data_IF_875304180528
#
_entry.id   IF_875304180528
#
_cell.length_a   1.000
_cell.length_b   1.000
_cell.length_c   1.000
_cell.angle_alpha   90.00
_cell.angle_beta   90.00
_cell.angle_gamma   90.00
#
_symmetry.space_group_name_H-M   'P 1'
#
loop_
_entity.id
_entity.type
_entity.pdbx_description
1 polymer ?
#
# COMPACT_ATOMS: atom_id res chain seq x y z
N UNK A 1 -0.38 52.30 -2.59
CA UNK A 1 -0.58 51.52 -3.29
C UNK A 1 -0.04 51.87 -4.54
N UNK A 2 0.71 50.14 -4.83
CA UNK A 2 1.30 49.82 -6.00
C UNK A 2 1.60 48.51 -6.34
N UNK A 3 1.09 47.87 -7.34
CA UNK A 3 -0.15 46.50 -7.45
C UNK A 3 1.02 45.54 -7.70
N UNK A 4 0.06 44.42 -7.35
CA UNK A 4 1.00 43.14 -7.57
C UNK A 4 1.04 42.76 -9.19
N UNK A 5 2.09 41.56 -8.75
CA UNK A 5 2.73 40.36 -9.98
C UNK A 5 2.02 39.26 -9.25
N UNK A 6 0.98 38.84 -10.61
CA UNK A 6 0.82 37.65 -10.02
C UNK A 6 1.32 36.25 -11.26
N UNK A 7 2.44 35.54 -10.57
CA UNK A 7 3.44 34.85 -11.34
C UNK A 7 2.24 33.65 -11.84
N UNK A 8 2.35 33.38 -13.06
CA UNK A 8 1.11 32.29 -13.51
C UNK A 8 1.47 30.62 -12.95
N UNK A 9 0.17 30.27 -12.58
CA UNK A 9 0.35 28.51 -12.20
C UNK A 9 0.57 27.80 -12.87
N UNK A 10 1.76 26.85 -12.20
CA UNK A 10 2.31 25.83 -13.00
C UNK A 10 1.17 24.84 -13.71
N UNK A 11 1.03 24.51 -14.96
CA UNK A 11 0.09 24.08 -15.97
C UNK A 11 0.21 22.54 -15.19
N UNK A 12 -1.40 22.05 -15.49
CA UNK A 12 -1.44 20.66 -15.11
C UNK A 12 -0.83 20.11 -15.97
N UNK A 13 0.15 19.17 -15.39
CA UNK A 13 0.46 17.76 -16.45
C UNK A 13 -0.40 16.76 -17.27
N UNK A 14 -0.56 16.37 -18.28
CA UNK A 14 -1.24 15.65 -18.92
C UNK A 14 -1.87 14.43 -18.16
N UNK A 15 -2.73 14.40 -17.56
CA UNK A 15 -3.30 13.32 -16.66
C UNK A 15 -3.58 11.97 -17.88
N UNK A 16 -3.27 10.71 -17.34
CA UNK A 16 -3.02 9.76 -18.82
C UNK A 16 -4.92 9.59 -19.12
N UNK A 17 -4.77 9.20 -19.73
CA UNK A 17 -6.37 8.77 -20.11
C UNK A 17 -6.89 7.91 -20.15
N UNK A 18 -7.21 7.83 -18.75
CA UNK A 18 -8.15 6.33 -18.24
C UNK A 18 -9.13 6.51 -18.67
N UNK A 19 -10.49 5.24 -18.90
CA UNK A 19 -11.82 5.49 -19.01
C UNK A 19 -12.34 6.18 -17.77
N UNK A 20 -11.98 7.52 -17.88
CA UNK A 20 -12.64 8.75 -17.12
C UNK A 20 -14.12 8.49 -17.94
N UNK A 21 -14.85 8.67 -17.35
CA UNK A 21 -16.32 8.41 -17.90
C UNK A 21 -17.01 9.47 -17.08
N UNK A 22 -17.58 10.65 -17.69
CA UNK A 22 -18.25 11.82 -17.14
C UNK A 22 -19.42 10.98 -16.50
N UNK A 23 -19.94 11.87 -15.11
CA UNK A 23 -20.73 11.68 -13.74
C UNK A 23 -21.55 11.21 -14.30
N UNK A 24 -22.62 11.18 -16.15
CA UNK A 24 -23.44 10.47 -16.47
C UNK A 24 -23.34 8.99 -17.10
N UNK A 25 -22.52 8.53 -16.08
CA UNK A 25 -22.83 7.31 -15.62
C UNK A 25 -24.09 6.74 -15.67
N UNK A 26 -25.10 6.14 -16.30
CA UNK A 26 -26.49 5.92 -15.81
C UNK A 26 -26.59 5.20 -14.81
N UNK A 27 -26.21 6.15 -13.71
CA UNK A 27 -27.65 6.28 -12.18
C UNK A 27 -28.38 6.20 -12.65
N UNK A 28 -29.20 4.81 -12.89
CA UNK A 28 -30.71 5.22 -13.46
C UNK A 28 -31.54 6.33 -12.04
N UNK A 29 -31.57 7.68 -13.03
CA UNK A 29 -32.76 8.35 -12.44
C UNK A 29 -33.94 8.09 -12.48
N UNK A 30 -34.58 8.37 -12.28
CA UNK A 30 -36.69 7.96 -12.27
C UNK A 30 -36.58 9.28 -13.43
N UNK A 31 -36.09 10.28 -13.91
CA UNK A 31 -36.36 10.73 -14.84
C UNK A 31 -35.30 10.79 -16.20
N UNK A 32 -35.32 10.13 -17.14
CA UNK A 32 -35.00 11.03 -18.17
C UNK A 32 -35.48 9.63 -19.24
N UNK A 33 -36.20 10.78 -20.25
CA UNK A 33 -36.67 9.60 -21.60
C UNK A 33 -35.80 10.26 -22.14
N UNK A 34 -35.26 9.74 -23.07
CA UNK A 34 -34.29 10.12 -24.26
C UNK A 34 -33.20 9.11 -24.38
N UNK A 35 -32.87 8.02 -25.86
CA UNK A 35 -31.72 6.96 -25.86
C UNK A 35 -31.63 6.42 -24.66
N UNK A 36 -32.41 5.12 -24.92
CA UNK A 36 -31.54 4.15 -24.28
C UNK A 36 -30.87 2.95 -24.99
N UNK A 37 -29.51 3.50 -24.56
CA UNK A 37 -28.70 2.40 -24.51
C UNK A 37 -28.84 1.06 -23.70
N UNK A 38 -28.72 -0.38 -24.41
CA UNK A 38 -28.89 -1.29 -24.00
C UNK A 38 -28.77 -1.08 -22.68
N UNK A 39 -29.66 -1.26 -21.51
CA UNK A 39 -29.31 -1.33 -19.60
C UNK A 39 -27.99 -2.07 -19.69
N UNK A 40 -26.75 -1.54 -19.27
CA UNK A 40 -25.45 -2.31 -18.79
C UNK A 40 -25.64 -2.78 -17.55
N UNK A 41 -25.22 -4.31 -18.26
CA UNK A 41 -26.00 -5.65 -17.12
C UNK A 41 -24.66 -5.68 -16.32
N UNK A 42 -23.97 -4.55 -16.68
CA UNK A 42 -22.58 -4.66 -16.40
C UNK A 42 -22.92 -4.22 -14.37
N UNK A 43 -22.21 -5.34 -13.29
CA UNK A 43 -22.53 -4.91 -11.61
C UNK A 43 -20.89 -4.04 -11.20
N UNK A 44 -21.18 -2.92 -10.62
CA UNK A 44 -20.16 -2.42 -10.06
C UNK A 44 -19.96 -2.56 -8.30
N UNK A 45 -18.67 -2.38 -8.11
CA UNK A 45 -18.35 -1.86 -6.51
C UNK A 45 -17.33 -0.78 -6.50
N UNK A 46 -17.59 0.09 -5.20
CA UNK A 46 -16.88 1.16 -5.23
C UNK A 46 -16.51 1.43 -3.48
N UNK A 47 -15.68 2.43 -3.22
CA UNK A 47 -15.96 2.67 -1.50
C UNK A 47 -15.27 3.63 -1.51
N UNK A 48 -15.30 4.36 -0.21
CA UNK A 48 -14.64 5.34 -0.31
C UNK A 48 -13.22 5.44 0.35
N UNK A 49 -12.55 6.23 -0.76
CA UNK A 49 -10.81 6.30 -0.83
C UNK A 49 -10.32 6.92 0.32
N UNK A 50 -9.64 6.45 0.77
CA UNK A 50 -8.78 7.63 1.64
C UNK A 50 -7.63 8.35 0.47
N UNK A 51 -8.33 9.13 0.00
CA UNK A 51 -6.94 9.68 -1.22
C UNK A 51 -6.20 10.51 -0.69
N UNK A 52 -6.42 11.14 0.69
CA UNK A 52 -5.40 12.01 1.38
C UNK A 52 -4.38 11.18 2.10
N UNK A 53 -4.14 9.75 2.08
CA UNK A 53 -3.24 9.16 2.35
C UNK A 53 -2.13 9.53 1.68
N UNK A 54 -1.37 8.22 1.99
CA UNK A 54 0.50 8.60 1.08
C UNK A 54 0.44 6.44 0.31
N UNK A 55 1.32 6.39 -0.82
CA UNK A 55 0.94 5.50 -1.47
C UNK A 55 1.07 3.97 -0.98
N UNK A 56 1.39 3.72 0.13
CA UNK A 56 1.10 2.73 0.69
C UNK A 56 -0.26 2.31 1.12
N UNK A 57 -1.39 3.08 1.73
CA UNK A 57 -2.46 2.84 2.21
C UNK A 57 -3.30 2.83 0.51
N UNK A 58 -2.40 3.90 -0.36
CA UNK A 58 -3.68 3.64 -2.01
C UNK A 58 -3.50 2.44 -2.23
N UNK A 59 -2.19 1.97 -2.55
CA UNK A 59 -1.99 0.36 -3.02
C UNK A 59 -2.65 -0.31 -2.34
N UNK A 60 -2.90 -0.42 -0.92
CA UNK A 60 -3.68 -1.46 -0.59
C UNK A 60 -5.36 -0.82 -0.77
N UNK A 61 -5.58 0.15 -1.00
CA UNK A 61 -7.15 0.14 -1.26
C UNK A 61 -7.68 -0.51 -2.38
N UNK A 62 -6.74 -0.14 -3.60
CA UNK A 62 -6.76 0.05 -4.99
C UNK A 62 -6.54 -2.14 -5.28
N UNK A 63 -5.67 -2.65 -4.51
CA UNK A 63 -5.74 -3.96 -4.48
C UNK A 63 -6.45 -4.75 -3.98
N UNK A 64 -6.98 -4.15 -2.47
CA UNK A 64 -8.14 -4.85 -1.88
C UNK A 64 -9.55 -4.04 -2.68
N UNK A 65 -9.77 -3.69 -3.35
CA UNK A 65 -10.56 -3.30 -3.86
C UNK A 65 -11.20 -3.90 -5.05
N UNK A 66 -10.19 -4.59 -5.66
CA UNK A 66 -9.66 -5.36 -7.15
C UNK A 66 -9.90 -6.45 -6.33
N UNK A 67 -9.20 -7.37 -5.60
CA UNK A 67 -9.34 -8.28 -4.84
C UNK A 67 -11.31 -8.62 -4.47
N UNK A 68 -11.58 -7.53 -3.69
CA UNK A 68 -13.30 -7.56 -3.29
C UNK A 68 -13.95 -7.73 -4.89
N UNK A 69 -13.93 -7.14 -5.88
CA UNK A 69 -14.51 -6.92 -7.25
C UNK A 69 -14.51 -8.70 -7.56
N UNK A 70 -12.95 -8.90 -7.87
CA UNK A 70 -13.00 -10.48 -8.15
C UNK A 70 -13.81 -10.98 -7.91
N UNK A 71 -13.88 -11.39 -6.42
CA UNK A 71 -14.40 -12.44 -5.28
C UNK A 71 -16.11 -12.16 -5.75
N UNK A 72 -16.47 -10.60 -6.20
CA UNK A 72 -18.17 -10.46 -5.78
C UNK A 72 -18.55 -10.53 -7.29
N UNK A 73 -17.89 -10.97 -8.75
CA UNK A 73 -17.57 -10.57 -9.87
C UNK A 73 -18.61 -9.22 -10.11
N UNK A 74 -17.61 -7.95 -9.64
CA UNK A 74 -18.40 -6.93 -9.70
C UNK A 74 -16.87 -6.10 -10.49
N UNK A 75 -17.27 -5.20 -11.70
CA UNK A 75 -16.01 -3.95 -11.74
C UNK A 75 -16.12 -3.05 -10.41
N UNK A 76 -14.47 -3.16 -10.76
CA UNK A 76 -14.27 -2.09 -9.28
C UNK A 76 -14.41 -0.75 -10.15
N UNK A 77 -14.81 -0.16 -9.15
CA UNK A 77 -14.64 1.33 -9.42
C UNK A 77 -14.17 2.27 -8.47
N UNK A 78 -13.98 3.52 -8.65
CA UNK A 78 -13.64 4.55 -7.64
C UNK A 78 -13.85 6.28 -8.58
N UNK A 79 -14.19 6.75 -7.53
CA UNK A 79 -15.02 8.34 -7.69
C UNK A 79 -13.30 9.56 -7.26
N UNK A 80 -13.21 10.74 -7.98
CA UNK A 80 -12.57 11.08 -8.43
C UNK A 80 -13.14 12.73 -7.99
N UNK A 81 -13.34 12.95 -6.03
CA UNK A 81 -13.62 14.19 -5.58
C UNK A 81 -13.26 15.04 -5.30
N UNK A 82 -11.85 15.38 -5.06
CA UNK A 82 -10.92 16.52 -4.93
C UNK A 82 -9.20 16.12 -5.63
N UNK A 83 -8.55 17.39 -5.38
CA UNK A 83 -7.48 16.86 -5.34
C UNK A 83 -6.14 15.56 -4.69
N UNK A 84 -6.66 15.36 -4.09
CA UNK A 84 -5.99 14.37 -3.28
C UNK A 84 -6.80 12.82 -4.05
N UNK A 85 -7.50 12.62 -4.71
CA UNK A 85 -8.12 11.78 -6.06
C UNK A 85 -6.98 11.63 -6.78
N UNK A 86 -6.64 13.44 -7.34
CA UNK A 86 -5.74 13.42 -8.55
C UNK A 86 -3.88 12.70 -8.02
N UNK A 87 -3.70 13.29 -6.91
CA UNK A 87 -2.26 12.78 -6.67
C UNK A 87 -2.44 11.33 -6.08
N UNK A 88 -3.27 10.90 -5.55
CA UNK A 88 -4.00 9.26 -5.66
C UNK A 88 -3.36 8.51 -6.96
N UNK A 89 -4.12 8.99 -8.16
CA UNK A 89 -3.99 8.30 -9.75
C UNK A 89 -2.36 8.89 -9.77
N UNK A 90 -2.06 10.05 -9.76
CA UNK A 90 -0.77 10.34 -10.66
C UNK A 90 0.69 9.28 -9.80
N UNK A 91 0.51 8.76 -8.48
CA UNK A 91 1.03 8.32 -7.34
C UNK A 91 1.45 6.73 -8.07
N UNK A 92 0.12 6.47 -7.97
CA UNK A 92 -0.12 4.72 -8.31
C UNK A 92 0.11 4.27 -9.66
N UNK A 93 -0.44 5.31 -10.81
CA UNK A 93 -0.37 5.40 -12.21
C UNK A 93 1.46 4.95 -12.16
N UNK A 94 2.44 5.94 -11.47
CA UNK A 94 3.63 5.92 -11.65
C UNK A 94 4.14 4.62 -11.36
N UNK A 95 3.83 3.79 -10.14
CA UNK A 95 3.83 2.84 -10.08
C UNK A 95 3.69 2.01 -10.34
N UNK A 96 2.06 1.43 -10.77
CA UNK A 96 1.60 0.37 -10.89
C UNK A 96 0.31 0.68 -11.73
N UNK A 97 0.84 1.16 -13.19
CA UNK A 97 -0.23 1.62 -14.12
C UNK A 97 -1.72 0.54 -14.22
N UNK A 98 -1.11 -0.56 -14.42
CA UNK A 98 -1.48 -1.55 -15.01
C UNK A 98 -3.24 -2.34 -13.95
N UNK A 99 -2.75 -1.73 -12.56
CA UNK A 99 -3.62 -2.04 -12.03
C UNK A 99 -4.66 -0.72 -12.13
N UNK A 100 -4.46 0.49 -12.42
CA UNK A 100 -4.94 1.53 -12.30
C UNK A 100 -6.29 1.23 -13.43
N UNK A 101 -5.69 0.31 -14.98
CA UNK A 101 -6.21 -0.01 -16.15
C UNK A 101 -7.60 -0.80 -15.51
N UNK A 102 -7.53 -1.59 -14.62
CA UNK A 102 -8.56 -2.42 -14.14
C UNK A 102 -10.30 -1.71 -13.29
N UNK A 103 -9.25 -0.08 -13.16
CA UNK A 103 -11.04 0.56 -12.71
C UNK A 103 -11.58 1.08 -13.66
N UNK A 104 -12.81 1.31 -13.56
CA UNK A 104 -13.94 2.51 -14.49
C UNK A 104 -13.31 3.53 -12.99
N UNK A 105 -12.87 4.77 -14.00
CA UNK A 105 -12.99 6.08 -13.03
C UNK A 105 -13.93 7.19 -13.83
N UNK A 106 -14.65 7.92 -12.21
CA UNK A 106 -15.43 8.22 -12.62
C UNK A 106 -15.53 9.73 -11.77
N UNK A 107 -15.56 10.87 -12.73
CA UNK A 107 -15.40 12.12 -12.68
C UNK A 107 -16.38 12.95 -11.40
N UNK A 108 -16.11 13.20 -10.25
CA UNK A 108 -17.53 13.59 -9.46
C UNK A 108 -17.87 12.60 -7.60
N UNK A 109 -18.51 12.42 -7.84
CA UNK A 109 -18.87 12.22 -6.28
C UNK A 109 -20.24 10.69 -6.23
N UNK A 110 -20.09 9.54 -5.91
CA UNK A 110 -21.05 9.08 -5.44
C UNK A 110 -22.48 9.87 -5.69
N UNK A 111 -23.68 9.22 -6.25
CA UNK A 111 -25.09 9.95 -6.35
C UNK A 111 -25.40 10.04 -5.11
N UNK A 112 -25.97 10.80 -3.71
CA UNK A 112 -26.60 10.55 -2.97
C UNK A 112 -27.74 9.83 -2.67
N UNK A 113 -28.21 9.01 -3.54
CA UNK A 113 -29.26 7.61 -3.49
C UNK A 113 -28.28 6.62 -3.67
N UNK A 114 -27.30 6.57 -3.49
CA UNK A 114 -26.32 5.45 -3.23
C UNK A 114 -26.01 5.59 -1.52
N UNK A 115 -26.51 4.17 -1.38
CA UNK A 115 -26.70 3.68 0.15
C UNK A 115 -24.94 3.46 0.74
N UNK A 116 -24.42 3.77 1.83
CA UNK A 116 -23.38 3.22 2.04
C UNK A 116 -23.35 1.69 2.53
N UNK A 117 -22.56 0.75 1.87
CA UNK A 117 -22.96 -0.51 2.59
C UNK A 117 -21.89 -0.72 3.44
N UNK A 118 -22.03 -0.68 5.21
CA UNK A 118 -20.86 -1.04 6.15
C UNK A 118 -20.24 -2.82 5.96
N UNK A 119 -19.06 -2.02 5.38
CA UNK A 119 -17.91 -2.99 4.78
C UNK A 119 -16.49 -2.38 4.71
N UNK A 120 -15.75 -3.45 6.33
CA UNK A 120 -14.66 -2.98 6.00
C UNK A 120 -14.11 -1.69 6.89
N UNK A 121 -15.52 -1.48 8.19
CA UNK A 121 -15.44 -0.35 8.67
C UNK A 121 -14.20 0.20 9.63
N UNK A 122 -13.82 -1.59 10.31
CA UNK A 122 -12.37 -1.46 11.10
C UNK A 122 -11.17 -1.59 10.13
N UNK A 123 -10.20 -1.09 10.55
CA UNK A 123 -8.97 -0.93 9.72
C UNK A 123 -8.12 -2.25 10.03
N UNK A 124 -7.49 -2.89 9.09
CA UNK A 124 -6.58 -3.88 9.15
C UNK A 124 -6.96 -5.15 10.26
N UNK A 125 -8.14 -5.46 9.79
CA UNK A 125 -9.14 -7.18 10.03
C UNK A 125 -9.95 -6.94 8.89
N UNK A 126 -9.79 -8.86 8.05
CA UNK A 126 -10.31 -9.30 7.28
C UNK A 126 -12.14 -9.07 7.32
N UNK A 127 -12.50 -8.87 6.40
CA UNK A 127 -14.06 -8.58 6.63
C UNK A 127 -15.04 -10.17 5.10
N UNK A 128 -15.13 -10.86 4.88
CA UNK A 128 -15.43 -11.52 4.16
C UNK A 128 -16.38 -11.12 2.76
N UNK A 129 -16.01 -10.90 1.59
CA UNK A 129 -16.41 -10.56 0.86
C UNK A 129 -17.81 -11.10 0.47
N UNK A 130 -18.04 -12.48 0.51
CA UNK A 130 -19.12 -13.65 0.52
C UNK A 130 -20.23 -13.25 0.71
N UNK A 131 -20.10 -12.55 1.85
CA UNK A 131 -21.52 -11.79 2.77
C UNK A 131 -22.36 -10.97 1.37
N UNK A 132 -21.42 -10.34 0.73
CA UNK A 132 -22.22 -9.37 -0.35
C UNK A 132 -22.89 -9.47 -1.41
N UNK A 133 -22.55 -11.56 -1.88
CA UNK A 133 -22.57 -11.96 -3.01
C UNK A 133 -24.23 -11.84 -3.82
N UNK A 134 -24.75 -11.98 -2.49
CA UNK A 134 -26.45 -12.20 -2.58
C UNK A 134 -27.22 -10.91 -3.12
N UNK A 135 -26.27 -9.94 -3.22
CA UNK A 135 -26.82 -8.38 -3.38
C UNK A 135 -27.01 -8.16 -4.85
N UNK A 136 -28.52 -8.50 -5.19
CA UNK A 136 -28.18 -8.12 -6.59
C UNK A 136 -28.43 -6.67 -7.31
N UNK A 137 -28.56 -5.47 -6.80
CA UNK A 137 -27.95 -4.07 -6.67
C UNK A 137 -27.08 -4.44 -7.83
N UNK A 138 -27.07 -3.41 -8.50
CA UNK A 138 -26.24 -3.10 -10.00
C UNK A 138 -25.01 -2.47 -9.28
N UNK A 139 -25.24 -1.43 -8.24
CA UNK A 139 -24.09 -0.43 -7.76
C UNK A 139 -24.12 -1.62 -6.25
N UNK A 140 -22.51 -1.06 -5.63
CA UNK A 140 -22.25 -1.40 -4.48
C UNK A 140 -21.50 -0.75 -4.08
N UNK A 141 -21.37 0.51 -3.01
CA UNK A 141 -20.66 1.38 -2.48
C UNK A 141 -20.33 1.25 -1.03
N UNK A 142 -18.75 0.70 -0.85
CA UNK A 142 -18.45 0.18 0.05
C UNK A 142 -18.13 1.47 1.28
N UNK A 143 -18.41 1.64 2.71
CA UNK A 143 -18.57 2.25 3.51
C UNK A 143 -16.88 2.94 4.44
N UNK A 144 -16.80 1.36 4.79
CA UNK A 144 -15.08 1.10 4.48
C UNK A 144 -13.86 1.53 3.52
N UNK A 145 -12.69 2.10 4.17
CA UNK A 145 -11.48 2.96 3.70
C UNK A 145 -10.46 2.09 4.18
N UNK A 146 -9.26 2.50 3.41
CA UNK A 146 -7.90 1.59 3.62
C UNK A 146 -8.17 0.01 3.46
N UNK A 147 -8.55 -0.62 3.91
CA UNK A 147 -8.60 -2.55 3.48
C UNK A 147 -7.19 -3.01 3.65
N UNK A 148 -6.60 -2.82 4.80
CA UNK A 148 -5.17 -3.17 5.23
C UNK A 148 -5.51 -4.57 5.50
N UNK A 149 -5.74 -5.63 4.41
CA UNK A 149 -5.68 -6.83 4.89
C UNK A 149 -5.23 -7.53 3.77
N UNK A 150 -4.12 -8.54 3.52
CA UNK A 150 -3.74 -9.73 2.45
C UNK A 150 -4.54 -10.69 2.32
N UNK A 151 -5.40 -10.99 2.59
CA UNK A 151 -6.70 -11.74 2.57
C UNK A 151 -7.63 -11.67 1.46
N UNK A 152 -7.81 -9.72 1.00
CA UNK A 152 -8.56 -9.20 0.02
C UNK A 152 -8.01 -9.76 -1.16
N UNK A 153 -6.43 -9.99 -1.43
CA UNK A 153 -5.38 -10.73 -2.98
C UNK A 153 -4.92 -11.42 -2.58
N UNK A 154 -5.02 -12.11 -1.66
CA UNK A 154 -3.87 -13.77 -1.55
C UNK A 154 -3.20 -14.15 -2.59
N UNK A 155 -3.87 -14.13 -3.60
CA UNK A 155 -3.56 -14.77 -4.95
C UNK A 155 -2.69 -13.61 -6.17
N UNK A 156 -2.93 -12.52 -5.91
CA UNK A 156 -2.74 -11.24 -7.08
C UNK A 156 -1.64 -11.21 -6.82
N UNK A 157 -0.22 -11.29 -5.89
CA UNK A 157 0.93 -10.98 -5.81
C UNK A 157 1.68 -11.27 -7.19
N UNK A 158 1.37 -12.09 -7.95
CA UNK A 158 2.46 -12.50 -9.56
C UNK A 158 1.57 -11.67 -10.50
N UNK A 159 0.23 -11.10 -10.29
CA UNK A 159 -0.55 -10.20 -11.23
C UNK A 159 -0.50 -8.74 -10.65
N UNK A 160 -0.17 -8.30 -9.58
CA UNK A 160 -0.07 -7.23 -9.26
C UNK A 160 1.39 -6.77 -10.07
N UNK A 161 2.46 -7.51 -9.79
CA UNK A 161 4.21 -7.72 -9.82
C UNK A 161 3.92 -7.48 -12.34
N UNK A 162 2.96 -7.72 -12.30
CA UNK A 162 2.94 -7.73 -14.21
C UNK A 162 2.10 -6.42 -14.03
N UNK A 163 1.81 -5.98 -12.85
CA UNK A 163 0.92 -4.17 -13.20
C UNK A 163 2.12 -3.27 -13.14
N UNK A 164 3.50 -4.04 -12.65
CA UNK A 164 4.12 -2.73 -11.98
C UNK A 164 4.72 -1.63 -13.37
N UNK A 165 5.16 -0.45 -13.29
CA UNK A 165 5.75 -0.14 -14.38
C UNK A 165 6.84 -0.42 -14.15
N UNK A 166 7.77 -0.65 -15.85
CA UNK A 166 8.95 -1.52 -15.75
C UNK A 166 10.16 -0.06 -15.67
N UNK A 167 11.07 -0.06 -14.67
CA UNK A 167 11.73 0.60 -14.52
C UNK A 167 13.10 0.94 -15.58
N UNK A 168 12.76 2.41 -16.16
CA UNK A 168 13.17 3.08 -16.81
C UNK A 168 15.26 3.77 -16.22
N UNK A 169 14.80 4.01 -14.58
CA UNK A 169 16.11 4.39 -14.20
C UNK A 169 16.67 2.81 -14.01
N UNK A 170 18.11 2.97 -13.92
CA UNK A 170 19.06 1.72 -13.61
C UNK A 170 19.59 2.26 -12.23
N UNK A 171 19.11 3.04 -10.88
CA UNK A 171 19.45 3.05 -9.61
C UNK A 171 21.07 3.09 -9.81
N UNK A 172 21.91 3.99 -10.26
CA UNK A 172 23.40 4.07 -10.10
C UNK A 172 23.97 3.72 -8.89
N UNK A 173 23.24 5.08 -7.54
CA UNK A 173 23.69 5.02 -6.71
C UNK A 173 23.67 3.49 -6.07
N UNK A 174 22.93 2.80 -6.01
CA UNK A 174 22.84 1.49 -5.16
C UNK A 174 23.07 0.60 -6.07
N UNK A 175 23.98 -0.35 -5.47
CA UNK A 175 24.00 -1.95 -5.54
C UNK A 175 23.13 -2.46 -6.20
N UNK A 176 23.48 -3.48 -7.38
CA UNK A 176 22.24 -4.65 -7.87
C UNK A 176 22.76 -5.73 -7.20
N UNK A 177 21.58 -6.82 -6.89
CA UNK A 177 21.32 -8.07 -6.29
C UNK A 177 21.92 -8.97 -7.75
N UNK A 178 22.83 -9.24 -7.01
CA UNK A 178 23.58 -9.94 -8.54
C UNK A 178 23.70 -11.65 -8.25
N UNK A 179 24.48 -12.58 -8.89
CA UNK A 179 24.62 -13.95 -8.24
C UNK A 179 26.19 -13.59 -7.34
N UNK A 180 26.48 -13.84 -6.17
CA UNK A 180 26.99 -13.75 -5.31
C UNK A 180 26.84 -12.05 -4.28
N UNK A 181 26.10 -11.30 -4.46
CA UNK A 181 25.75 -10.78 -3.07
C UNK A 181 24.07 -10.94 -2.76
N UNK A 182 23.93 -10.31 -1.83
CA UNK A 182 22.62 -10.40 -1.16
C UNK A 182 22.39 -8.97 -0.58
N UNK A 183 20.98 -8.66 -1.03
CA UNK A 183 21.15 -7.15 -0.25
C UNK A 183 19.72 -7.09 0.48
N UNK A 184 20.02 -6.40 1.16
CA UNK A 184 18.56 -6.45 2.55
C UNK A 184 18.42 -5.19 2.21
N UNK A 185 16.92 -4.70 2.25
CA UNK A 185 16.20 -3.54 2.76
C UNK A 185 15.49 -3.34 3.56
N UNK A 186 15.97 -2.02 4.26
CA UNK A 186 15.42 -1.77 5.77
C UNK A 186 14.43 -1.05 5.67
N UNK A 187 13.02 -0.43 5.56
CA UNK A 187 12.04 0.10 6.14
C UNK A 187 12.30 0.78 7.40
N UNK A 188 12.42 2.40 7.66
CA UNK A 188 12.41 3.08 8.85
C UNK A 188 11.50 4.02 8.63
N UNK A 189 10.30 4.06 9.82
CA UNK A 189 9.34 5.03 9.55
C UNK A 189 9.30 5.59 11.04
N UNK A 190 9.43 6.69 11.34
CA UNK A 190 9.50 7.73 12.56
C UNK A 190 8.75 8.94 12.53
N UNK A 191 8.41 9.56 11.44
CA UNK A 191 8.42 11.22 11.30
C UNK A 191 7.17 11.36 11.88
N UNK A 192 6.03 10.74 11.29
CA UNK A 192 4.59 10.49 11.11
C UNK A 192 3.86 9.79 12.12
N UNK A 193 4.85 8.94 12.61
CA UNK A 193 3.99 7.89 13.83
C UNK A 193 4.13 8.42 15.35
N UNK A 194 4.86 10.04 15.29
CA UNK A 194 5.11 10.48 16.11
C UNK A 194 3.91 11.22 16.87
N UNK A 195 3.15 10.57 18.66
CA UNK A 195 2.00 10.54 18.86
C UNK A 195 0.90 10.51 18.45
N UNK A 196 0.86 8.92 17.61
CA UNK A 196 -0.50 8.34 16.98
C UNK A 196 -0.40 7.26 17.88
N UNK A 197 0.23 6.73 18.59
CA UNK A 197 0.32 5.50 19.23
C UNK A 197 0.48 4.47 18.85
N UNK A 198 1.29 4.31 17.75
CA UNK A 198 1.85 3.31 16.81
C UNK A 198 3.07 3.05 17.42
N UNK A 199 3.45 2.09 17.33
CA UNK A 199 5.41 1.60 17.62
C UNK A 199 5.98 2.06 16.53
N UNK A 200 6.88 2.31 17.31
CA UNK A 200 8.62 2.86 16.71
C UNK A 200 9.52 2.37 16.95
N UNK A 201 10.23 1.20 16.29
CA UNK A 201 11.41 0.35 16.89
C UNK A 201 12.49 1.76 17.49
N UNK A 202 13.40 1.40 18.34
CA UNK A 202 14.66 1.83 19.08
C UNK A 202 15.71 1.94 17.57
N UNK A 203 16.85 2.65 18.16
CA UNK A 203 17.96 2.20 17.59
C UNK A 203 18.62 1.20 17.46
N UNK A 204 18.54 0.62 18.88
CA UNK A 204 19.29 -0.39 19.32
C UNK A 204 18.49 -1.49 18.33
N UNK A 205 17.14 -1.96 18.37
CA UNK A 205 16.53 -3.02 18.18
C UNK A 205 16.52 -3.02 16.35
N UNK A 206 16.59 -2.32 15.51
CA UNK A 206 17.13 -1.77 14.38
C UNK A 206 18.67 -1.81 14.04
N UNK A 207 19.90 -2.21 14.96
CA UNK A 207 21.24 -2.26 14.39
C UNK A 207 21.35 -3.72 15.01
N UNK A 208 20.45 -4.36 16.08
CA UNK A 208 20.15 -5.72 16.59
C UNK A 208 19.54 -6.69 15.35
N UNK A 209 18.62 -6.18 14.79
CA UNK A 209 17.74 -6.54 13.70
C UNK A 209 18.64 -6.95 12.36
N UNK A 210 19.44 -5.87 12.42
CA UNK A 210 20.99 -6.37 11.00
C UNK A 210 21.92 -7.07 11.56
N UNK A 211 22.52 -6.93 12.98
CA UNK A 211 23.26 -7.99 13.38
C UNK A 211 22.73 -9.27 13.14
N UNK A 212 22.17 -9.83 13.57
CA UNK A 212 21.41 -10.88 13.35
C UNK A 212 21.47 -11.90 12.14
N UNK A 213 20.81 -10.74 11.20
CA UNK A 213 21.02 -11.20 9.73
C UNK A 213 22.24 -11.92 9.49
N UNK A 214 23.49 -10.59 9.87
CA UNK A 214 25.09 -11.10 9.55
C UNK A 214 24.97 -12.29 10.08
N UNK A 215 25.09 -12.73 11.29
CA UNK A 215 25.92 -14.15 11.61
C UNK A 215 24.92 -15.32 10.84
N UNK A 216 24.12 -15.07 10.32
CA UNK A 216 23.27 -16.30 9.55
C UNK A 216 23.99 -16.56 8.08
N UNK A 217 25.48 -15.88 8.37
CA UNK A 217 26.48 -16.25 6.91
C UNK A 217 26.42 -15.84 5.86
N UNK A 218 25.53 -15.15 5.53
CA UNK A 218 26.06 -14.32 4.10
C UNK A 218 26.40 -12.86 4.26
N UNK A 219 27.17 -12.70 3.14
CA UNK A 219 27.90 -11.18 3.10
C UNK A 219 27.32 -10.20 2.91
N UNK A 220 26.14 -9.36 3.77
CA UNK A 220 24.84 -8.73 2.97
C UNK A 220 25.29 -7.25 3.32
N UNK A 221 24.93 -7.09 1.99
CA UNK A 221 24.82 -5.28 1.58
C UNK A 221 23.68 -4.71 2.30
N UNK A 222 23.43 -3.76 3.38
CA UNK A 222 22.29 -3.48 4.02
C UNK A 222 21.95 -2.09 3.25
N UNK A 223 20.65 -1.63 3.12
CA UNK A 223 20.20 -0.70 2.64
C UNK A 223 18.94 -0.06 3.68
N UNK A 224 19.28 0.93 3.64
CA UNK A 224 18.10 2.23 4.61
C UNK A 224 17.45 2.81 3.77
N UNK A 225 16.56 3.03 3.97
CA UNK A 225 15.24 3.39 3.27
C UNK A 225 14.42 4.44 4.28
N UNK A 226 15.57 5.75 4.21
CA UNK A 226 15.25 6.64 5.23
C UNK A 226 15.93 6.46 6.83
N UNK A 227 16.75 7.25 7.41
CA UNK A 227 17.30 6.74 8.63
C UNK A 227 18.47 7.29 8.68
N UNK A 228 19.20 7.57 10.08
CA UNK A 228 20.68 7.67 10.14
C UNK A 228 21.25 6.37 10.77
N UNK A 229 22.76 5.99 10.38
CA UNK A 229 23.03 5.04 11.19
C UNK A 229 24.58 5.24 11.62
N UNK A 230 25.05 5.09 12.83
CA UNK A 230 26.06 4.55 13.22
C UNK A 230 27.12 3.74 12.31
N UNK A 231 28.38 3.57 12.79
CA UNK A 231 29.18 3.07 12.25
C UNK A 231 29.36 1.71 12.23
N UNK A 232 28.51 0.59 11.45
CA UNK A 232 28.62 -0.73 10.90
C UNK A 232 29.54 -0.80 10.12
N UNK A 233 30.60 -2.20 10.17
CA UNK A 233 31.13 -2.57 9.53
C UNK A 233 30.49 -3.00 8.02
N UNK A 234 29.34 -2.47 7.83
CA UNK A 234 28.70 -2.80 6.01
C UNK A 234 28.57 -1.98 5.63
N UNK A 235 28.50 -2.17 4.02
CA UNK A 235 28.70 -1.10 3.15
C UNK A 235 26.73 -0.29 3.35
N UNK A 236 26.32 0.53 3.87
CA UNK A 236 25.17 1.05 4.04
C UNK A 236 24.41 2.26 3.20
N UNK A 237 24.05 2.00 2.38
CA UNK A 237 22.98 2.83 1.24
C UNK A 237 22.13 3.77 2.06
N UNK A 238 21.49 4.91 1.54
CA UNK A 238 20.15 5.36 2.12
C UNK A 238 20.32 5.78 1.21
N UNK A 239 18.77 5.20 0.37
CA UNK A 239 17.96 5.85 -0.60
C UNK A 239 17.90 7.71 -0.37
N UNK A 240 17.89 8.38 -1.60
CA UNK A 240 17.28 9.63 -1.93
C UNK A 240 16.25 9.52 -2.91
N UNK A 241 15.64 8.30 -3.18
CA UNK A 241 14.65 8.06 -4.72
C UNK A 241 13.36 8.51 -4.04
N UNK A 242 12.33 8.83 -4.76
CA UNK A 242 11.06 8.79 -4.78
C UNK A 242 10.05 7.53 -4.03
N UNK A 243 9.67 7.94 -3.37
CA UNK A 243 8.73 6.02 -2.72
C UNK A 243 8.25 5.52 -3.77
N UNK A 244 7.53 5.50 -4.80
CA UNK A 244 7.40 4.53 -5.76
C UNK A 244 9.01 4.21 -6.22
N UNK A 245 9.98 4.89 -6.54
CA UNK A 245 10.70 4.30 -7.03
C UNK A 245 11.77 3.69 -5.91
N UNK A 246 11.64 3.79 -5.09
CA UNK A 246 11.93 2.64 -3.98
C UNK A 246 11.60 1.50 -3.69
N UNK A 247 10.27 1.20 -4.21
CA UNK A 247 9.22 -0.17 -4.10
C UNK A 247 9.38 -0.74 -5.34
N UNK A 248 9.84 0.04 -6.38
CA UNK A 248 10.17 -0.65 -8.05
C UNK A 248 11.59 -1.38 -7.79
N UNK A 249 12.84 -0.25 -7.00
CA UNK A 249 14.03 -0.87 -6.25
C UNK A 249 13.87 -2.17 -5.67
N UNK A 250 13.46 -2.38 -4.65
CA UNK A 250 12.96 -3.49 -4.12
C UNK A 250 12.67 -4.65 -4.62
N UNK A 251 11.45 -4.28 -5.55
CA UNK A 251 11.52 -5.54 -6.86
C UNK A 251 12.60 -6.08 -7.60
N UNK A 252 13.06 -5.27 -7.77
CA UNK A 252 14.70 -6.26 -8.85
C UNK A 252 14.93 -6.28 -8.10
N UNK A 253 16.02 -5.97 -6.53
CA UNK A 253 17.21 -5.99 -6.27
C UNK A 253 16.81 -6.44 -4.41
N UNK A 254 16.20 -6.40 -3.93
CA UNK A 254 16.12 -6.64 -2.83
C UNK A 254 15.51 -7.81 -2.16
N UNK A 255 16.20 -8.83 -1.76
CA UNK A 255 16.60 -10.62 -1.61
C UNK A 255 15.85 -10.64 -0.53
N UNK A 256 16.10 -9.42 0.70
CA UNK A 256 15.11 -9.42 1.68
C UNK A 256 14.54 -8.07 2.38
N UNK A 257 13.36 -7.55 2.93
CA UNK A 257 13.41 -6.61 3.10
C UNK A 257 13.02 -6.53 5.05
N UNK A 258 13.00 -6.16 5.96
CA UNK A 258 13.19 -5.32 6.96
C UNK A 258 12.30 -4.50 7.56
N UNK A 259 10.75 -4.90 8.08
CA UNK A 259 10.13 -3.88 8.60
C UNK A 259 10.12 -3.13 9.84
N UNK A 260 10.82 -1.97 10.43
CA UNK A 260 10.90 -1.43 11.86
C UNK A 260 9.84 -1.18 12.21
N UNK A 261 8.92 -0.69 11.45
CA UNK A 261 7.38 -0.04 12.02
C UNK A 261 6.60 -0.68 11.27
N UNK A 262 5.25 -1.87 12.64
CA UNK A 262 4.88 -2.81 11.36
C UNK A 262 3.71 -2.08 10.87
N UNK A 263 3.04 -0.95 11.30
CA UNK A 263 2.09 -0.46 10.60
C UNK A 263 2.05 0.13 9.52
N UNK A 264 3.60 0.64 9.36
CA UNK A 264 4.07 0.98 7.99
C UNK A 264 3.48 0.34 6.55
N UNK A 265 2.40 0.48 6.05
CA UNK A 265 1.91 0.40 4.56
C UNK A 265 3.39 0.51 3.37
N UNK A 266 3.91 1.57 3.36
CA UNK A 266 4.67 1.53 2.42
C UNK A 266 5.44 0.17 2.93
N UNK A 267 6.40 0.12 3.87
CA UNK A 267 7.24 -1.03 4.22
C UNK A 267 6.74 -2.03 3.82
N UNK A 268 5.31 -2.57 4.38
CA UNK A 268 4.73 -3.88 3.99
C UNK A 268 4.30 -3.91 2.26
N UNK A 269 4.24 -2.96 1.26
CA UNK A 269 4.20 -3.22 0.01
C UNK A 269 5.63 -2.99 -0.62
N UNK A 270 6.86 -2.64 -0.10
CA UNK A 270 8.02 -2.61 -0.55
C UNK A 270 8.49 -4.32 0.01
N UNK A 271 7.80 -4.98 1.02
CA UNK A 271 8.41 -6.94 1.31
C UNK A 271 7.44 -7.36 0.07
N UNK A 272 6.20 -7.28 0.01
CA UNK A 272 5.50 -7.57 -0.34
C UNK A 272 5.98 -7.91 -2.41
N UNK A 273 6.18 -7.05 -2.86
CA UNK A 273 6.59 -6.55 -4.17
C UNK A 273 7.89 -7.03 -4.18
N UNK A 274 8.70 -7.05 -3.40
CA UNK A 274 10.32 -7.15 -3.06
C UNK A 274 10.59 -8.57 -4.33
N UNK A 275 12.08 -8.54 -4.69
CA UNK A 275 12.62 -9.35 -5.35
C UNK A 275 12.38 -11.04 -4.66
N UNK A 276 13.17 -10.76 -3.52
CA UNK A 276 12.85 -12.47 -2.52
C UNK A 276 11.50 -12.58 -1.98
N UNK A 277 10.69 -11.57 -1.60
CA UNK A 277 9.58 -11.64 -0.96
C UNK A 277 9.69 -12.60 0.20
N UNK A 278 10.75 -12.18 1.19
CA UNK A 278 11.15 -12.34 2.27
C UNK A 278 11.11 -11.20 3.19
N UNK A 279 10.52 -11.47 4.05
CA UNK A 279 10.00 -10.17 5.07
C UNK A 279 10.26 -10.62 6.45
N UNK A 280 11.14 -9.53 6.77
CA UNK A 280 11.32 -9.67 8.70
C UNK A 280 10.45 -8.58 8.90
N UNK A 281 9.74 -8.46 9.96
CA UNK A 281 9.17 -7.39 10.81
C UNK A 281 9.03 -7.07 12.02
N UNK A 282 9.37 -6.43 12.79
CA UNK A 282 8.44 -6.15 14.28
C UNK A 282 7.54 -6.48 14.39
N UNK A 283 7.43 -7.92 15.62
CA UNK A 283 6.36 -8.04 16.13
C UNK A 283 5.71 -7.49 16.94
N UNK A 284 4.24 -7.00 16.32
CA UNK A 284 3.80 -5.90 17.11
C UNK A 284 2.97 -6.29 18.03
N UNK A 285 2.56 -7.74 18.33
CA UNK A 285 2.25 -8.55 19.75
C UNK A 285 3.22 -8.01 20.74
N UNK A 286 4.75 -8.24 20.26
CA UNK A 286 5.22 -7.29 21.42
C UNK A 286 5.64 -6.05 21.81
N UNK A 287 4.98 -5.05 21.42
CA UNK A 287 5.04 -3.94 21.56
C UNK A 287 3.87 -3.30 21.68
N UNK A 288 4.21 -1.83 22.59
CA UNK A 288 3.34 -1.21 23.22
C UNK A 288 2.49 -0.16 22.64
N UNK A 289 1.81 -0.77 21.30
CA UNK A 289 0.89 -0.74 20.11
C UNK A 289 -0.66 -0.36 20.40
N UNK A 290 -1.11 0.70 20.76
CA UNK A 290 -2.26 1.06 21.08
C UNK A 290 -3.25 0.07 19.99
N UNK A 291 -3.11 0.22 18.65
CA UNK A 291 -4.00 -0.28 17.66
C UNK A 291 -3.87 -2.17 18.55
N UNK A 292 -2.82 -2.84 19.39
CA UNK A 292 -3.65 -4.01 19.72
C UNK A 292 -4.12 -3.86 21.03
N UNK A 293 -4.14 -3.19 22.04
CA UNK A 293 -4.70 -2.78 22.73
C UNK A 293 -6.53 -2.62 22.79
N UNK A 294 -6.30 -1.58 21.42
CA UNK A 294 -8.21 -1.57 21.07
C UNK A 294 -8.81 -2.49 20.76
N UNK A 295 -8.52 -3.72 20.34
CA UNK A 295 -8.55 -4.83 19.50
C UNK A 295 -8.68 -4.14 17.69
N UNK A 296 -8.17 -3.44 17.38
CA UNK A 296 -8.55 -2.96 16.15
C UNK A 296 -7.30 -3.10 14.83
N UNK A 297 -6.58 -4.16 15.26
CA UNK A 297 -5.69 -4.91 14.48
C UNK A 297 -5.57 -6.25 14.44
N UNK A 298 -5.63 -7.00 13.21
CA UNK A 298 -5.45 -8.88 13.45
C UNK A 298 -4.22 -8.82 12.68
N UNK A 299 -2.97 -9.57 13.62
CA UNK A 299 -1.89 -9.66 12.51
C UNK A 299 -1.74 -10.57 11.88
N UNK A 300 -2.68 -11.50 11.52
CA UNK A 300 -3.13 -12.20 10.61
C UNK A 300 -3.78 -12.24 9.41
N UNK A 301 -4.56 -11.27 9.63
CA UNK A 301 -4.76 -10.19 8.32
C UNK A 301 -4.08 -9.56 7.94
N UNK A 302 -3.44 -8.82 8.12
CA UNK A 302 -2.57 -8.23 8.02
C UNK A 302 -1.04 -8.55 7.42
N UNK A 303 -0.17 -9.15 7.85
CA UNK A 303 0.44 -9.87 7.51
C UNK A 303 0.52 -11.31 7.02
N UNK A 304 1.10 -11.86 5.90
CA UNK A 304 0.83 -12.55 5.12
C UNK A 304 2.08 -13.90 6.23
N UNK A 305 1.35 -15.39 5.94
CA UNK A 305 1.50 -16.28 6.94
C UNK A 305 3.30 -16.40 6.66
N UNK A 306 4.01 -16.51 5.54
CA UNK A 306 5.28 -16.54 5.06
C UNK A 306 6.19 -15.78 5.70
N UNK A 307 5.79 -14.25 6.48
CA UNK A 307 6.32 -13.26 6.76
C UNK A 307 6.95 -13.55 8.04
N UNK A 308 7.86 -13.36 8.41
CA UNK A 308 8.63 -13.32 9.93
C UNK A 308 8.80 -12.56 10.59
N UNK A 309 8.07 -12.61 12.41
CA UNK A 309 7.78 -11.73 13.20
C UNK A 309 9.08 -12.00 13.50
N UNK A 310 9.58 -10.92 14.53
CA UNK A 310 11.25 -10.70 15.07
C UNK A 310 10.44 -9.79 16.38
N UNK A 311 11.29 -10.29 17.08
CA UNK A 311 11.19 -9.18 18.44
C UNK A 311 12.38 -9.48 19.78
N UNK A 312 12.23 -8.36 20.53
CA UNK A 312 13.26 -8.99 21.57
C UNK A 312 13.43 -10.22 22.06
N UNK A 313 14.37 -10.62 22.77
CA UNK A 313 14.41 -12.35 23.22
C UNK A 313 13.93 -12.25 24.20
N UNK A 314 14.27 -11.38 25.15
CA UNK A 314 13.83 -10.62 26.69
C UNK A 314 14.40 -8.86 26.92
N UNK A 315 13.11 -8.58 27.75
CA UNK A 315 13.79 -7.03 28.22
C UNK A 315 14.96 -7.17 28.80
N UNK A 316 16.04 -7.54 29.23
CA UNK A 316 16.79 -7.35 29.38
C UNK A 316 18.16 -7.95 28.26
N UNK A 317 17.66 -8.85 27.55
CA UNK A 317 18.22 -8.78 26.41
C UNK A 317 17.94 -8.45 24.89
N UNK A 318 18.43 -7.22 24.53
CA UNK A 318 18.73 -6.97 23.39
C UNK A 318 18.84 -7.43 22.19
N UNK A 319 18.97 -9.06 22.17
CA UNK A 319 19.24 -10.16 21.06
C UNK A 319 18.14 -9.83 20.39
N UNK A 320 17.91 -10.17 19.50
CA UNK A 320 16.09 -10.09 18.31
C UNK A 320 16.42 -11.47 18.28
N UNK A 321 14.88 -12.35 18.75
CA UNK A 321 14.54 -13.19 18.08
C UNK A 321 13.64 -13.57 16.62
N UNK A 322 13.21 -14.82 16.30
CA UNK A 322 11.82 -14.45 15.49
C UNK A 322 10.82 -15.23 16.35
N UNK A 323 9.70 -14.36 16.78
CA UNK A 323 8.03 -15.52 17.38
C UNK A 323 7.78 -16.24 16.47
N UNK A 324 7.07 -16.82 17.45
CA UNK A 324 6.80 -17.99 17.01
C UNK A 324 5.03 -17.29 16.29
N UNK A 325 5.04 -17.96 15.20
CA UNK A 325 3.27 -17.54 14.95
C UNK A 325 2.37 -18.02 15.72
#
# INVERSE_FOLDING_TARGET
GHPGVSSPAPGHPDIPTYRIISPLFPFPSPESSGIQNPPDSRKYVSSILAANSRLGNHLFELSSLYGISKKLNRTPTFFIQDSYHDQMIQDTDFLIPGLLDKFVVVNGTAPSTVTQIEFGMKCCMFEEPDRLKNITEQYLHLGGHHYHSWKYFPRLRSKLIRFLKVPTTNFPDLPKSEPGNYISCIHIRRTDFNGTGFHMAGNDFILNSIKKRKDSGSECDHRVFRGRFGNLRTVAFISKNTPPDDILYARYHCDAVLITSPHSTFGWWMGFLSKGNMVYYNDIKFTDDQSMVSGNFEPDDYFPPHWKPIRYGDVNNLTVVESLK
#
